data_IF_962048849744
#
_entry.id   IF_962048849744
#
_cell.length_a   1.000
_cell.length_b   1.000
_cell.length_c   1.000
_cell.angle_alpha   90.00
_cell.angle_beta   90.00
_cell.angle_gamma   90.00
#
_symmetry.space_group_name_H-M   'P 1'
#
loop_
_entity.id
_entity.type
_entity.pdbx_description
1 polymer ?
#
# COMPACT_ATOMS: atom_id res chain seq x y z
N UNK A 1 1.81 -48.34 44.61
CA UNK A 1 2.65 -47.38 44.68
C UNK A 1 2.32 -45.73 43.93
N UNK A 2 1.79 -44.79 44.63
CA UNK A 2 0.74 -44.16 43.87
C UNK A 2 1.96 -42.41 43.73
N UNK A 3 2.23 -42.24 42.57
CA UNK A 3 3.72 -41.21 42.45
C UNK A 3 2.48 -39.53 42.87
N UNK A 4 3.12 -38.98 43.56
CA UNK A 4 2.20 -38.02 44.15
C UNK A 4 2.20 -36.61 42.85
N UNK A 5 1.32 -36.68 42.20
CA UNK A 5 0.62 -35.42 41.26
C UNK A 5 0.83 -33.93 41.99
N UNK A 6 2.30 -33.32 42.73
CA UNK A 6 2.52 -32.31 42.94
C UNK A 6 3.08 -30.70 42.48
N UNK A 7 3.81 -31.10 40.85
CA UNK A 7 4.60 -30.49 40.32
C UNK A 7 4.24 -29.80 38.97
N UNK A 8 2.74 -29.55 38.38
CA UNK A 8 2.44 -29.03 37.03
C UNK A 8 1.94 -27.75 37.02
N UNK A 9 1.56 -27.12 38.55
CA UNK A 9 1.08 -25.78 38.61
C UNK A 9 1.53 -25.00 38.90
N UNK A 10 3.00 -25.07 38.91
CA UNK A 10 4.01 -23.76 39.46
C UNK A 10 4.97 -23.67 38.35
N UNK A 11 4.99 -24.50 37.23
CA UNK A 11 5.54 -23.67 35.85
C UNK A 11 4.83 -22.70 34.87
N UNK A 12 2.93 -22.99 35.06
CA UNK A 12 2.32 -21.94 34.35
C UNK A 12 2.28 -20.54 34.68
N UNK A 13 2.45 -20.39 35.99
CA UNK A 13 2.47 -19.54 36.55
C UNK A 13 4.06 -18.44 36.52
N UNK A 14 5.06 -19.02 36.38
CA UNK A 14 6.59 -18.44 36.48
C UNK A 14 6.12 -18.30 34.27
N UNK A 15 5.92 -18.78 34.12
CA UNK A 15 5.62 -18.53 32.35
C UNK A 15 4.72 -17.07 32.46
N UNK A 16 3.72 -17.18 33.47
CA UNK A 16 2.80 -15.67 33.44
C UNK A 16 3.47 -14.67 33.53
N UNK A 17 4.09 -14.46 34.78
CA UNK A 17 5.26 -13.60 35.55
C UNK A 17 6.63 -13.55 34.47
N UNK A 18 6.94 -13.99 33.60
CA UNK A 18 7.96 -14.02 32.59
C UNK A 18 7.32 -12.90 31.78
N UNK A 19 6.39 -13.45 31.20
CA UNK A 19 5.61 -12.52 29.76
C UNK A 19 5.07 -11.27 30.52
N UNK A 20 4.70 -11.10 31.41
CA UNK A 20 4.28 -9.46 32.30
C UNK A 20 5.70 -8.89 32.54
N UNK A 21 6.82 -9.48 32.79
CA UNK A 21 8.15 -8.57 33.07
C UNK A 21 8.37 -7.86 31.59
N UNK A 22 8.43 -9.27 30.40
CA UNK A 22 9.08 -8.61 29.40
C UNK A 22 8.11 -7.42 28.60
N UNK A 23 6.53 -7.65 28.95
CA UNK A 23 5.61 -7.05 28.48
C UNK A 23 6.03 -5.22 29.48
N UNK A 24 6.33 -5.10 30.65
CA UNK A 24 6.70 -3.78 31.43
C UNK A 24 8.09 -3.37 30.50
N UNK A 25 9.14 -4.24 30.21
CA UNK A 25 10.21 -3.83 29.85
C UNK A 25 10.20 -3.57 28.29
N UNK A 26 9.21 -3.94 27.61
CA UNK A 26 8.89 -3.11 26.14
C UNK A 26 7.99 -2.22 26.51
N UNK A 27 7.28 -1.60 27.16
CA UNK A 27 6.31 -0.71 27.64
C UNK A 27 7.44 0.55 27.85
N UNK A 28 8.32 0.46 28.85
CA UNK A 28 9.25 1.24 29.33
C UNK A 28 10.47 1.80 28.27
N UNK A 29 10.36 0.52 27.55
CA UNK A 29 11.60 0.82 26.34
C UNK A 29 10.93 2.02 25.31
N UNK A 30 9.32 1.88 24.90
CA UNK A 30 8.64 2.40 24.30
C UNK A 30 8.62 4.13 24.68
N UNK A 31 8.27 3.87 26.29
CA UNK A 31 7.96 4.82 26.66
C UNK A 31 9.63 6.03 26.49
N UNK A 32 10.38 5.87 26.84
CA UNK A 32 11.76 6.42 26.47
C UNK A 32 11.89 6.84 25.22
N UNK A 33 12.00 5.85 24.03
CA UNK A 33 11.81 6.03 23.14
C UNK A 33 11.02 7.48 22.60
N UNK A 34 9.71 7.32 22.76
CA UNK A 34 8.60 8.37 22.95
C UNK A 34 9.23 9.27 23.28
N UNK A 35 9.76 9.66 24.01
CA UNK A 35 10.36 10.85 24.94
C UNK A 35 11.61 11.48 24.30
N UNK A 36 12.18 10.97 23.79
CA UNK A 36 13.51 11.23 22.85
C UNK A 36 12.44 11.97 21.20
N UNK A 37 11.58 11.19 21.05
CA UNK A 37 10.83 11.75 19.67
C UNK A 37 10.36 12.94 19.98
N UNK A 38 10.05 13.24 21.31
CA UNK A 38 9.16 14.34 21.63
C UNK A 38 10.49 15.70 21.68
N UNK A 39 11.25 15.03 22.10
CA UNK A 39 12.90 16.27 22.32
C UNK A 39 12.91 16.56 21.17
N UNK A 40 13.44 15.65 20.07
CA UNK A 40 14.03 15.94 18.76
C UNK A 40 12.56 17.09 17.92
N UNK A 41 11.16 16.59 17.86
CA UNK A 41 10.37 17.43 17.82
C UNK A 41 10.60 18.76 18.08
N UNK A 42 10.13 18.84 19.17
CA UNK A 42 10.71 20.09 19.77
C UNK A 42 12.01 21.53 19.14
N UNK A 43 13.32 20.40 19.29
CA UNK A 43 14.40 20.95 18.85
C UNK A 43 14.37 21.56 17.23
N UNK A 44 13.70 20.49 16.40
CA UNK A 44 13.25 21.04 14.93
C UNK A 44 12.54 22.20 14.70
N UNK A 45 11.27 22.04 15.87
CA UNK A 45 10.67 23.40 16.18
C UNK A 45 11.40 24.82 15.93
N UNK A 46 11.72 24.62 17.22
CA UNK A 46 13.07 25.56 17.43
C UNK A 46 14.15 26.19 16.51
N UNK A 47 14.67 24.75 15.75
CA UNK A 47 15.42 25.30 14.56
C UNK A 47 14.26 26.46 13.65
N UNK A 48 13.51 25.64 13.07
CA UNK A 48 12.69 26.41 11.42
C UNK A 48 12.20 27.50 12.50
N UNK A 49 12.13 27.74 13.89
CA UNK A 49 11.72 29.23 14.29
C UNK A 49 12.75 30.37 13.52
N UNK A 50 14.05 29.74 14.32
CA UNK A 50 15.42 30.46 13.92
C UNK A 50 15.34 30.97 12.77
N UNK A 51 15.68 29.45 12.09
CA UNK A 51 15.28 30.18 10.43
C UNK A 51 14.60 31.29 9.46
N UNK A 52 13.27 30.98 10.12
CA UNK A 52 12.28 31.99 9.85
C UNK A 52 12.48 33.77 10.58
N UNK A 53 13.41 33.97 12.03
CA UNK A 53 13.26 34.85 12.25
C UNK A 53 15.14 35.03 11.46
N UNK A 54 15.56 34.45 10.46
CA UNK A 54 17.00 35.00 10.26
C UNK A 54 17.07 35.39 8.55
N UNK A 55 15.27 35.34 8.23
CA UNK A 55 15.27 35.75 6.50
C UNK A 55 15.22 36.54 6.70
N UNK A 56 15.88 37.56 5.71
CA UNK A 56 15.80 38.74 5.27
C UNK A 56 14.25 39.02 5.25
N UNK A 57 14.35 40.51 5.24
CA UNK A 57 12.75 41.47 4.95
C UNK A 57 12.91 41.56 3.78
N UNK A 58 12.71 40.65 2.32
CA UNK A 58 12.38 40.84 1.82
C UNK A 58 10.96 41.76 1.46
N UNK A 59 11.11 43.00 1.13
CA UNK A 59 9.65 43.96 1.01
C UNK A 59 8.41 43.30 0.00
N UNK A 60 7.17 43.10 0.73
CA UNK A 60 6.68 42.08 -0.45
C UNK A 60 6.17 42.45 -1.41
N UNK A 61 6.52 42.35 -2.51
CA UNK A 61 6.11 42.50 -4.18
C UNK A 61 4.89 43.39 -4.05
N UNK A 62 5.15 44.19 -4.76
CA UNK A 62 4.03 45.69 -4.82
C UNK A 62 2.59 44.88 -5.65
N UNK A 63 2.21 45.20 -5.09
CA UNK A 63 0.57 44.68 -5.67
C UNK A 63 0.37 44.81 -7.23
N UNK A 64 0.90 43.79 -7.68
CA UNK A 64 0.68 43.89 -9.22
C UNK A 64 -0.66 43.41 -9.15
N UNK A 65 -1.71 44.31 -9.90
CA UNK A 65 -3.09 43.88 -10.47
C UNK A 65 -3.36 42.83 -11.69
N UNK A 66 -3.04 41.75 -10.67
CA UNK A 66 -3.61 40.47 -11.07
C UNK A 66 -4.69 40.89 -11.69
N UNK A 67 -4.66 40.90 -13.21
CA UNK A 67 -6.02 40.39 -13.93
C UNK A 67 -6.26 38.94 -14.20
N UNK A 68 -6.93 38.90 -13.27
CA UNK A 68 -8.14 37.20 -13.18
C UNK A 68 -9.12 37.30 -14.02
N UNK A 69 -8.69 37.28 -15.82
CA UNK A 69 -9.32 37.37 -16.72
C UNK A 69 -9.10 35.43 -17.34
N UNK A 70 -8.61 35.01 -16.71
CA UNK A 70 -8.09 33.75 -17.52
C UNK A 70 -7.92 32.04 -16.31
N UNK A 71 -8.22 33.11 -15.37
CA UNK A 71 -8.23 32.01 -14.09
C UNK A 71 -9.26 31.31 -13.91
N UNK A 72 -8.84 29.63 -13.95
CA UNK A 72 -10.33 28.70 -13.79
C UNK A 72 -11.27 29.19 -12.37
N UNK A 73 -12.56 28.69 -13.13
CA UNK A 73 -13.65 29.53 -11.78
C UNK A 73 -13.41 28.67 -10.59
N UNK A 74 -12.55 27.52 -10.56
CA UNK A 74 -12.27 26.38 -8.93
C UNK A 74 -11.24 27.34 -8.72
N UNK A 75 -10.08 27.97 -9.34
CA UNK A 75 -8.68 28.52 -8.63
C UNK A 75 -9.33 30.05 -8.12
N UNK A 76 -10.50 30.80 -8.88
CA UNK A 76 -11.02 31.70 -8.00
C UNK A 76 -11.42 31.14 -6.53
N UNK A 77 -12.12 30.37 -6.44
CA UNK A 77 -13.35 29.52 -5.18
C UNK A 77 -12.41 29.54 -4.37
N UNK A 78 -10.80 29.10 -4.72
CA UNK A 78 -9.53 28.48 -3.80
C UNK A 78 -8.93 29.51 -3.48
N UNK A 79 -8.48 30.88 -4.03
CA UNK A 79 -7.92 31.78 -3.91
C UNK A 79 -8.83 32.62 -2.68
N UNK A 80 -10.30 32.89 -3.24
CA UNK A 80 -11.33 33.36 -1.77
C UNK A 80 -11.35 32.62 -0.37
N UNK A 81 -10.98 31.16 -1.06
CA UNK A 81 -11.18 30.39 0.50
C UNK A 81 -9.90 30.59 1.05
N UNK A 82 -8.82 30.90 0.70
CA UNK A 82 -7.48 31.03 1.41
C UNK A 82 -7.68 32.54 1.74
N UNK A 83 -8.20 33.50 1.96
CA UNK A 83 -8.13 34.66 2.04
C UNK A 83 -9.40 34.80 3.39
N UNK A 84 -9.89 33.95 3.71
CA UNK A 84 -10.94 33.75 4.45
C UNK A 84 -9.97 33.39 6.05
N UNK A 85 -9.15 33.20 6.24
CA UNK A 85 -8.27 32.56 7.65
C UNK A 85 -8.34 34.07 8.26
N UNK A 86 -7.50 35.03 8.24
CA UNK A 86 -6.99 36.06 8.83
C UNK A 86 -7.84 37.00 9.05
N UNK A 87 -8.89 37.74 8.36
CA UNK A 87 -9.40 38.74 8.64
C UNK A 87 -11.03 38.76 8.85
N UNK A 88 -12.05 37.89 9.04
CA UNK A 88 -13.06 37.64 8.99
C UNK A 88 -14.06 38.33 10.39
N UNK A 89 -14.67 39.25 10.37
CA UNK A 89 -15.33 39.38 12.33
C UNK A 89 -16.49 38.08 12.18
N UNK A 90 -16.63 37.38 13.11
CA UNK A 90 -17.55 36.08 13.72
C UNK A 90 -19.07 37.10 13.52
N UNK A 91 -19.20 36.94 12.05
CA UNK A 91 -20.61 37.14 11.72
C UNK A 91 -21.62 36.15 11.44
N UNK A 92 -22.72 35.64 11.30
CA UNK A 92 -23.42 35.04 10.85
C UNK A 92 -23.48 34.86 9.17
N UNK A 93 -23.14 33.37 8.87
CA UNK A 93 -23.05 33.36 7.06
C UNK A 93 -23.75 34.39 6.40
N UNK A 94 -25.45 35.02 7.04
CA UNK A 94 -26.45 35.47 6.45
C UNK A 94 -25.60 37.22 6.17
N UNK A 95 -25.06 37.80 7.24
CA UNK A 95 -24.37 39.45 7.03
C UNK A 95 -23.13 38.87 6.30
N UNK A 96 -22.24 38.34 5.71
CA UNK A 96 -21.34 37.61 4.72
C UNK A 96 -22.04 37.97 4.02
N UNK A 97 -23.19 37.26 3.39
CA UNK A 97 -23.52 37.22 2.11
C UNK A 97 -23.93 38.81 1.65
N UNK A 98 -25.04 38.90 2.79
CA UNK A 98 -25.03 40.63 2.35
C UNK A 98 -24.14 41.46 2.48
N UNK A 99 -22.90 41.78 3.11
CA UNK A 99 -21.57 42.62 2.72
C UNK A 99 -21.22 42.47 1.45
N UNK A 100 -20.94 41.39 0.92
CA UNK A 100 -20.38 40.93 -0.16
C UNK A 100 -21.10 40.77 -1.71
N UNK A 101 -22.69 41.04 -1.52
CA UNK A 101 -23.65 40.80 -2.68
C UNK A 101 -23.31 39.89 -3.29
N UNK A 102 -23.14 38.29 -2.67
CA UNK A 102 -22.90 36.97 -3.21
C UNK A 102 -24.76 36.26 -3.35
N UNK A 103 -25.13 36.87 -4.57
CA UNK A 103 -26.72 36.04 -4.54
C UNK A 103 -26.13 34.54 -4.99
N UNK A 104 -26.00 33.75 -3.79
CA UNK A 104 -26.11 32.42 -4.44
C UNK A 104 -27.81 32.17 -5.04
N UNK A 105 -28.21 32.72 -6.10
CA UNK A 105 -29.10 32.37 -6.69
C UNK A 105 -29.31 30.77 -7.03
N UNK A 106 -30.46 29.97 -6.67
CA UNK A 106 -30.77 29.34 -7.13
C UNK A 106 -29.95 28.38 -8.16
N UNK A 107 -29.55 26.76 -8.34
CA UNK A 107 -28.54 26.68 -9.57
C UNK A 107 -28.85 25.08 -8.94
N UNK A 108 -29.98 24.89 -8.73
CA UNK A 108 -30.60 23.53 -8.10
C UNK A 108 -31.73 23.39 -8.88
N UNK A 109 -31.96 22.76 -10.13
CA UNK A 109 -32.44 21.49 -10.61
C UNK A 109 -31.72 20.84 -12.35
N UNK A 110 -30.90 21.52 -12.85
CA UNK A 110 -30.34 21.07 -13.92
C UNK A 110 -29.11 20.03 -13.71
N UNK A 111 -28.41 20.35 -12.39
CA UNK A 111 -27.54 19.60 -11.98
C UNK A 111 -27.38 18.05 -11.47
N UNK A 112 -28.93 17.60 -11.53
CA UNK A 112 -28.68 16.03 -10.97
C UNK A 112 -29.20 15.12 -12.41
N UNK A 113 -29.40 15.86 -13.17
CA UNK A 113 -29.43 14.84 -14.44
C UNK A 113 -27.90 14.40 -14.90
N UNK A 114 -27.71 15.43 -14.78
CA UNK A 114 -26.04 15.39 -15.42
C UNK A 114 -25.41 14.89 -14.32
N UNK A 115 -25.29 14.79 -13.09
CA UNK A 115 -24.64 13.65 -12.12
C UNK A 115 -25.28 12.42 -11.98
N UNK A 116 -26.18 12.19 -12.21
CA UNK A 116 -27.14 10.77 -12.54
C UNK A 116 -26.10 10.07 -14.09
N UNK A 117 -26.13 10.99 -15.00
CA UNK A 117 -25.49 10.14 -16.12
C UNK A 117 -23.86 9.82 -16.22
N UNK A 118 -23.51 10.80 -15.47
CA UNK A 118 -21.95 11.10 -14.99
C UNK A 118 -21.58 9.71 -13.99
N UNK A 119 -22.55 9.29 -12.88
CA UNK A 119 -22.38 8.24 -12.48
C UNK A 119 -22.69 6.75 -13.00
N UNK A 120 -23.62 6.89 -13.23
CA UNK A 120 -24.05 5.69 -14.48
C UNK A 120 -22.93 5.43 -15.36
N UNK A 121 -22.23 6.42 -16.08
CA UNK A 121 -21.11 5.80 -16.90
C UNK A 121 -20.05 5.53 -16.10
N UNK A 122 -19.82 6.02 -15.05
CA UNK A 122 -18.50 6.15 -14.04
C UNK A 122 -18.88 4.24 -14.09
N UNK A 123 -20.09 3.73 -13.16
CA UNK A 123 -19.95 2.43 -12.90
C UNK A 123 -20.33 1.56 -14.23
N UNK A 124 -20.59 1.69 -15.31
CA UNK A 124 -20.18 1.16 -16.37
C UNK A 124 -18.75 0.90 -17.08
N UNK A 125 -18.25 1.91 -16.76
CA UNK A 125 -17.25 2.44 -17.10
C UNK A 125 -16.31 0.92 -16.20
N UNK A 126 -16.19 1.35 -14.45
CA UNK A 126 -15.91 -0.12 -13.64
C UNK A 126 -16.26 -1.24 -13.54
N UNK A 127 -17.49 -2.14 -14.29
CA UNK A 127 -18.38 -3.02 -14.74
C UNK A 127 -17.53 -3.79 -15.64
N UNK A 128 -17.18 -3.23 -16.42
CA UNK A 128 -15.95 -3.55 -17.40
C UNK A 128 -15.26 -4.88 -17.38
N UNK A 129 -15.11 -6.17 -17.91
CA UNK A 129 -14.09 -7.27 -17.26
C UNK A 129 -12.62 -6.76 -17.45
N UNK A 130 -12.22 -5.81 -18.30
CA UNK A 130 -11.02 -5.50 -18.36
C UNK A 130 -10.59 -4.49 -17.14
N UNK A 131 -11.27 -3.82 -16.47
CA UNK A 131 -11.07 -3.02 -15.50
C UNK A 131 -11.32 -3.22 -14.21
N UNK A 132 -12.16 -4.34 -13.76
CA UNK A 132 -12.63 -5.05 -12.41
C UNK A 132 -12.81 -6.58 -13.44
N UNK A 133 -12.30 -7.36 -11.77
CA UNK A 133 -12.97 -8.64 -12.38
C UNK A 133 -14.00 -9.49 -11.25
N UNK A 134 -14.64 -10.13 -11.64
CA UNK A 134 -15.64 -10.83 -10.34
C UNK A 134 -14.55 -11.50 -9.24
N UNK A 135 -15.07 -11.29 -8.12
CA UNK A 135 -14.75 -11.94 -6.62
C UNK A 135 -14.78 -13.18 -6.94
N UNK A 136 -13.44 -14.66 -6.77
CA UNK A 136 -13.77 -15.53 -7.22
C UNK A 136 -14.45 -16.74 -6.23
N UNK A 137 -14.46 -15.98 -4.65
CA UNK A 137 -15.43 -16.32 -3.65
C UNK A 137 -16.88 -15.43 -3.85
N UNK A 138 -18.02 -16.56 -4.80
CA UNK A 138 -19.06 -16.20 -4.66
C UNK A 138 -20.15 -15.64 -3.29
N UNK A 139 -19.78 -15.99 -2.38
CA UNK A 139 -20.32 -15.56 -1.27
C UNK A 139 -19.86 -14.57 -0.70
N UNK A 140 -18.86 -13.98 -1.26
CA UNK A 140 -18.76 -12.45 -1.04
C UNK A 140 -19.53 -11.42 -1.70
N UNK A 141 -20.57 -10.82 -0.91
CA UNK A 141 -21.40 -9.83 -1.05
C UNK A 141 -21.40 -8.09 -0.95
N UNK A 142 -21.51 -7.60 -1.60
CA UNK A 142 -21.84 -6.20 -0.72
C UNK A 142 -23.25 -5.87 -1.31
N UNK A 143 -23.86 -5.38 -0.56
CA UNK A 143 -25.56 -4.35 -0.93
C UNK A 143 -26.03 -5.34 -1.65
N UNK A 144 -26.21 -6.83 -1.44
CA UNK A 144 -26.57 -8.13 -2.56
C UNK A 144 -25.76 -8.28 -3.76
N UNK A 145 -24.81 -7.30 -4.09
CA UNK A 145 -23.60 -7.15 -5.36
C UNK A 145 -22.83 -8.25 -5.20
N UNK A 146 -22.49 -9.26 -5.96
CA UNK A 146 -20.82 -9.56 -5.85
C UNK A 146 -19.88 -8.92 -6.03
N UNK A 147 -19.14 -9.24 -5.15
CA UNK A 147 -17.57 -8.12 -4.99
C UNK A 147 -16.99 -8.53 -6.11
N UNK A 148 -16.56 -7.51 -6.54
CA UNK A 148 -15.86 -6.93 -7.86
C UNK A 148 -14.38 -6.27 -7.52
N UNK A 149 -13.17 -6.98 -7.96
CA UNK A 149 -11.97 -6.42 -7.72
C UNK A 149 -11.42 -5.39 -8.71
N UNK A 150 -10.89 -4.08 -8.76
CA UNK A 150 -10.15 -3.56 -9.14
C UNK A 150 -8.66 -4.06 -10.04
N UNK A 151 -8.83 -3.94 -10.93
CA UNK A 151 -6.85 -4.33 -11.79
C UNK A 151 -6.17 -3.71 -11.89
N UNK A 152 -6.47 -1.94 -11.30
CA UNK A 152 -5.34 -1.27 -11.55
C UNK A 152 -5.89 -0.05 -10.07
N UNK A 153 -4.80 0.46 -10.37
CA UNK A 153 -4.86 1.38 -8.85
C UNK A 153 -6.09 3.19 -9.28
N UNK A 154 -7.23 3.38 -8.18
CA UNK A 154 -8.18 4.43 -8.99
C UNK A 154 -8.02 5.31 -9.79
N UNK A 155 -6.46 5.67 -9.61
CA UNK A 155 -6.16 7.04 -9.97
C UNK A 155 -6.02 7.09 -11.90
N UNK A 156 -5.01 5.56 -12.01
CA UNK A 156 -4.70 5.15 -14.02
C UNK A 156 -6.19 5.06 -13.89
N UNK A 157 -7.18 4.23 -13.23
CA UNK A 157 -8.61 3.93 -13.68
C UNK A 157 -9.16 5.39 -13.88
N UNK A 158 -9.12 6.37 -13.68
CA UNK A 158 -9.37 7.74 -13.79
C UNK A 158 -8.90 8.84 -14.99
N UNK A 159 -7.79 8.44 -15.28
CA UNK A 159 -7.07 8.90 -16.30
C UNK A 159 -7.45 8.10 -17.42
N UNK A 160 -7.61 6.77 -17.15
CA UNK A 160 -8.12 5.93 -18.43
C UNK A 160 -9.69 6.27 -19.03
N UNK A 161 -10.37 6.46 -18.10
CA UNK A 161 -11.95 7.04 -18.13
C UNK A 161 -11.88 8.74 -18.54
N UNK A 162 -11.03 9.52 -18.09
CA UNK A 162 -10.93 10.78 -19.29
C UNK A 162 -10.74 10.45 -20.33
N UNK A 163 -9.90 9.66 -20.10
CA UNK A 163 -9.17 9.30 -22.04
C UNK A 163 -10.31 8.68 -22.73
N UNK A 164 -10.88 7.62 -22.86
CA UNK A 164 -11.99 7.08 -23.18
C UNK A 164 -12.99 7.69 -23.60
N UNK A 165 -13.88 8.50 -22.19
CA UNK A 165 -14.78 9.01 -22.23
C UNK A 165 -14.97 10.41 -22.17
N UNK A 166 -13.77 11.04 -22.64
CA UNK A 166 -13.41 12.66 -23.01
C UNK A 166 -14.55 13.78 -22.02
N UNK A 167 -14.73 12.93 -20.70
CA UNK A 167 -15.14 13.34 -19.87
C UNK A 167 -14.51 14.24 -18.79
N UNK A 168 -13.93 15.61 -18.97
CA UNK A 168 -12.94 15.67 -17.88
C UNK A 168 -14.01 15.63 -16.21
N UNK A 169 -13.12 14.97 -15.30
CA UNK A 169 -13.66 14.96 -13.91
C UNK A 169 -13.07 14.95 -12.80
N UNK A 170 -13.33 15.63 -11.97
CA UNK A 170 -12.39 15.68 -10.98
C UNK A 170 -11.76 14.47 -10.49
N UNK A 171 -10.66 13.77 -9.59
CA UNK A 171 -10.34 12.48 -9.31
C UNK A 171 -11.33 12.13 -7.63
N UNK A 172 -11.98 12.92 -7.27
CA UNK A 172 -12.35 13.13 -6.05
C UNK A 172 -13.86 12.85 -6.60
N UNK A 173 -14.45 12.94 -7.47
CA UNK A 173 -15.54 13.30 -7.51
C UNK A 173 -15.54 11.53 -8.40
N UNK A 174 -14.87 11.10 -9.14
CA UNK A 174 -14.74 9.86 -10.00
C UNK A 174 -14.67 9.06 -9.05
N UNK A 175 -13.94 9.41 -7.94
CA UNK A 175 -13.63 8.10 -6.51
C UNK A 175 -15.31 8.44 -5.82
N UNK A 176 -15.90 9.01 -5.61
CA UNK A 176 -17.46 9.35 -4.90
C UNK A 176 -17.88 8.51 -5.59
N UNK A 177 -17.98 8.09 -6.84
CA UNK A 177 -19.23 6.98 -7.53
C UNK A 177 -18.76 5.75 -8.07
N UNK A 178 -17.39 5.36 -7.03
CA UNK A 178 -16.95 4.46 -7.36
C UNK A 178 -18.39 3.43 -6.85
N UNK A 179 -18.37 2.79 -7.44
CA UNK A 179 -20.18 1.19 -6.51
C UNK A 179 -18.99 0.84 -5.50
N UNK A 180 -20.14 0.57 -4.15
CA UNK A 180 -19.26 0.17 -2.99
C UNK A 180 -18.90 -1.28 -3.30
N UNK A 181 -19.47 -1.87 -3.91
CA UNK A 181 -19.04 -3.49 -4.24
C UNK A 181 -17.87 -3.42 -5.43
N UNK A 182 -17.49 -2.64 -5.60
CA UNK A 182 -16.06 -2.70 -6.52
C UNK A 182 -14.85 -2.43 -5.30
N UNK A 183 -14.03 -2.82 -5.04
CA UNK A 183 -12.96 -2.51 -3.99
C UNK A 183 -11.27 -3.04 -4.53
N UNK A 184 -10.63 -2.52 -3.90
CA UNK A 184 -9.37 -3.11 -3.86
C UNK A 184 -9.36 -4.32 -3.71
N UNK A 185 -8.41 -5.26 -3.61
CA UNK A 185 -8.33 -6.69 -3.69
C UNK A 185 -7.47 -6.10 -2.13
N UNK A 186 -7.82 -6.72 -0.75
CA UNK A 186 -7.26 -6.84 -0.06
C UNK A 186 -5.90 -8.51 -0.02
N UNK A 187 -4.88 -8.17 0.85
CA UNK A 187 -4.13 -9.09 1.31
C UNK A 187 -4.69 -10.79 1.85
N UNK A 188 -5.78 -10.42 2.41
CA UNK A 188 -6.54 -11.48 3.10
C UNK A 188 -7.90 -12.00 2.14
N UNK A 189 -8.32 -10.93 1.69
CA UNK A 189 -9.69 -11.13 0.55
C UNK A 189 -9.29 -12.11 -0.61
N UNK A 190 -7.81 -12.12 -0.98
CA UNK A 190 -7.87 -12.93 -2.10
C UNK A 190 -7.74 -15.03 -1.48
N UNK A 191 -8.34 -15.65 -1.91
CA UNK A 191 -8.09 -17.07 -2.12
C UNK A 191 -7.41 -17.79 -2.88
N UNK A 192 -6.69 -16.55 -4.27
CA UNK A 192 -5.74 -17.16 -5.55
C UNK A 192 -4.85 -16.54 -5.52
N UNK A 193 -3.58 -16.98 -6.08
CA UNK A 193 -2.47 -16.38 -6.40
C UNK A 193 -2.51 -15.04 -6.68
N UNK A 194 -1.95 -14.35 -6.67
CA UNK A 194 -0.74 -13.04 -7.04
C UNK A 194 0.15 -12.96 -8.16
N UNK A 195 -0.04 -14.77 -8.97
CA UNK A 195 0.59 -14.81 -10.37
C UNK A 195 0.72 -14.22 -11.93
N UNK A 196 1.41 -14.26 -12.39
CA UNK A 196 1.92 -13.28 -13.78
C UNK A 196 0.84 -13.40 -14.31
N UNK A 197 0.02 -14.71 -14.30
CA UNK A 197 -0.95 -14.49 -15.22
C UNK A 197 -2.59 -14.09 -14.58
N UNK A 198 -2.50 -13.77 -13.50
CA UNK A 198 -4.19 -13.11 -12.93
C UNK A 198 -4.32 -11.77 -12.60
N UNK A 199 -3.97 -11.28 -13.31
CA UNK A 199 -3.79 -9.36 -13.20
C UNK A 199 -3.48 -9.19 -11.82
N UNK A 200 -2.23 -8.22 -11.67
CA UNK A 200 -2.09 -6.97 -11.46
C UNK A 200 0.02 -6.42 -11.79
N UNK A 201 0.22 -6.30 -13.28
CA UNK A 201 1.36 -6.26 -13.21
C UNK A 201 1.91 -4.77 -12.33
N UNK A 202 1.32 -3.79 -12.06
CA UNK A 202 1.43 -2.94 -11.39
C UNK A 202 1.54 -3.18 -9.86
N UNK A 203 0.90 -3.39 -9.02
CA UNK A 203 0.93 -3.65 -7.56
C UNK A 203 2.47 -5.14 -7.57
N UNK A 204 2.17 -5.63 -8.28
CA UNK A 204 3.55 -6.47 -8.53
C UNK A 204 5.01 -5.74 -8.53
N UNK A 205 4.96 -4.65 -9.07
CA UNK A 205 6.53 -3.83 -9.83
C UNK A 205 5.89 -2.62 -8.52
N UNK A 206 5.25 -2.46 -7.79
CA UNK A 206 5.49 -1.82 -6.52
C UNK A 206 5.73 -2.38 -5.26
N UNK A 207 5.62 -4.00 -4.86
CA UNK A 207 5.73 -4.55 -4.28
C UNK A 207 7.20 -4.49 -4.29
N UNK A 208 7.73 -5.04 -5.34
CA UNK A 208 9.29 -5.54 -6.27
C UNK A 208 9.89 -4.16 -5.74
N UNK A 209 9.28 -3.19 -5.94
CA UNK A 209 10.23 -1.86 -5.96
C UNK A 209 9.86 -1.51 -4.27
N UNK A 210 9.21 -2.04 -3.47
CA UNK A 210 8.81 -1.79 -1.95
C UNK A 210 10.37 -2.72 -1.51
N UNK A 211 10.38 -3.86 -2.27
CA UNK A 211 11.79 -4.94 -1.75
C UNK A 211 13.27 -4.31 -2.38
N UNK A 212 13.16 -3.98 -3.60
CA UNK A 212 14.41 -3.63 -4.38
C UNK A 212 15.22 -2.55 -4.00
N UNK A 213 14.32 -1.83 -2.39
CA UNK A 213 15.28 -1.32 -1.41
C UNK A 213 15.64 -2.06 -0.50
N UNK A 214 15.65 -3.29 -0.45
CA UNK A 214 15.75 -3.74 0.98
C UNK A 214 16.89 -4.89 0.30
N UNK A 215 16.53 -5.30 -0.99
CA UNK A 215 17.57 -6.54 -1.56
C UNK A 215 17.82 -6.09 -3.09
N UNK A 216 18.58 -5.78 -3.36
CA UNK A 216 19.35 -5.10 -4.45
C UNK A 216 20.34 -5.69 -5.21
N UNK A 217 20.40 -6.46 -4.16
CA UNK A 217 21.23 -7.53 -4.56
C UNK A 217 20.52 -8.82 -5.26
N UNK A 218 19.70 -9.04 -5.08
CA UNK A 218 18.57 -10.31 -5.90
C UNK A 218 18.52 -10.41 -7.16
N UNK A 219 17.98 -8.43 -7.44
CA UNK A 219 17.41 -8.02 -8.76
C UNK A 219 17.88 -8.98 -9.68
N UNK A 220 19.83 -8.96 -9.78
CA UNK A 220 19.96 -9.72 -10.45
C UNK A 220 20.49 -11.19 -10.62
N UNK A 221 20.10 -11.37 -9.88
CA UNK A 221 20.24 -13.04 -9.78
C UNK A 221 18.88 -13.55 -10.76
N UNK A 222 17.51 -13.13 -10.14
CA UNK A 222 15.84 -13.33 -10.92
C UNK A 222 15.81 -12.63 -11.98
N UNK A 223 16.48 -11.56 -12.88
CA UNK A 223 16.56 -11.50 -14.03
C UNK A 223 17.26 -12.06 -15.11
N UNK A 224 18.37 -12.67 -14.68
CA UNK A 224 19.71 -13.03 -15.26
C UNK A 224 19.13 -14.55 -16.65
N UNK A 225 19.29 -14.48 -17.49
CA UNK A 225 18.79 -15.54 -18.68
C UNK A 225 19.20 -16.70 -17.64
N UNK A 226 19.03 -17.99 -18.25
CA UNK A 226 19.57 -19.25 -17.90
C UNK A 226 21.18 -19.85 -18.23
N UNK A 227 21.28 -18.19 -19.16
CA UNK A 227 23.10 -18.90 -19.76
C UNK A 227 23.78 -17.84 -18.94
N UNK A 228 22.99 -17.22 -17.64
CA UNK A 228 23.72 -16.20 -16.73
C UNK A 228 24.14 -17.13 -15.55
N UNK A 229 23.12 -18.27 -15.12
CA UNK A 229 23.42 -19.07 -14.09
C UNK A 229 24.78 -19.93 -13.96
N UNK A 230 25.24 -20.04 -15.42
CA UNK A 230 26.49 -20.36 -15.87
C UNK A 230 27.97 -19.90 -14.77
N UNK A 231 27.62 -18.56 -15.41
CA UNK A 231 28.65 -17.62 -15.07
C UNK A 231 28.69 -17.49 -13.37
N UNK A 232 27.54 -17.59 -12.93
CA UNK A 232 27.02 -17.52 -11.11
C UNK A 232 27.70 -18.94 -10.69
N UNK A 233 27.91 -20.34 -11.69
CA UNK A 233 28.66 -21.03 -10.75
C UNK A 233 29.24 -20.94 -10.95
N UNK A 234 30.17 -20.47 -11.94
CA UNK A 234 32.03 -20.72 -12.30
C UNK A 234 32.47 -19.95 -11.39
N UNK A 235 32.18 -18.63 -10.75
CA UNK A 235 32.32 -17.79 -9.85
C UNK A 235 32.38 -18.04 -8.45
N UNK A 236 33.46 -18.31 -7.63
CA UNK A 236 33.61 -18.94 -6.13
C UNK A 236 33.21 -17.69 -5.03
N UNK A 237 33.33 -16.36 -5.30
CA UNK A 237 32.64 -15.35 -4.71
C UNK A 237 31.76 -15.16 -4.80
N UNK A 238 30.56 -15.28 -6.20
CA UNK A 238 29.39 -15.13 -6.85
C UNK A 238 28.70 -16.34 -5.76
N UNK A 239 29.37 -16.80 -5.49
CA UNK A 239 28.61 -18.59 -5.03
C UNK A 239 28.49 -18.36 -3.57
N UNK A 240 29.46 -17.81 -2.72
CA UNK A 240 29.33 -17.47 -1.36
C UNK A 240 28.42 -16.36 -1.03
N UNK A 241 28.34 -15.17 -1.64
CA UNK A 241 27.56 -14.02 -1.85
C UNK A 241 25.85 -14.42 -1.77
N UNK A 242 25.84 -15.31 -2.87
CA UNK A 242 24.20 -15.79 -2.95
C UNK A 242 24.06 -17.44 -1.38
N UNK A 243 25.08 -17.58 -1.27
CA UNK A 243 24.78 -18.43 0.25
C UNK A 243 24.54 -17.83 1.29
N UNK A 244 25.60 -16.88 1.36
CA UNK A 244 25.16 -15.51 2.74
C UNK A 244 23.74 -14.90 2.65
N UNK A 245 23.42 -14.58 1.54
CA UNK A 245 21.94 -14.02 1.40
C UNK A 245 20.65 -14.84 1.71
N UNK A 246 21.13 -16.49 1.28
CA UNK A 246 20.23 -17.58 1.51
C UNK A 246 20.30 -17.97 3.16
N UNK A 247 21.24 -18.07 3.76
CA UNK A 247 21.22 -17.55 5.19
C UNK A 247 20.39 -16.23 5.82
N UNK A 248 20.69 -15.22 5.44
CA UNK A 248 20.05 -14.25 6.07
C UNK A 248 18.27 -14.48 5.26
N UNK A 249 18.02 -14.73 4.31
CA UNK A 249 16.60 -15.03 4.01
C UNK A 249 15.54 -16.47 5.04
N UNK A 250 16.90 -17.12 5.33
CA UNK A 250 16.42 -17.48 6.23
C UNK A 250 16.60 -17.86 7.95
N UNK A 251 17.04 -16.74 8.25
CA UNK A 251 17.19 -15.83 9.56
C UNK A 251 16.00 -14.70 9.56
N UNK A 252 15.47 -14.57 8.42
CA UNK A 252 14.43 -13.52 8.74
C UNK A 252 12.78 -14.12 8.25
N UNK A 253 12.94 -16.08 8.25
CA UNK A 253 11.78 -16.60 8.21
C UNK A 253 10.88 -16.22 7.24
N UNK A 254 11.27 -15.89 5.96
CA UNK A 254 10.13 -15.60 4.83
C UNK A 254 9.49 -16.66 4.35
N UNK A 255 8.66 -16.29 4.41
CA UNK A 255 7.49 -17.21 4.40
C UNK A 255 6.29 -17.12 2.72
N UNK A 256 6.77 -17.59 1.83
CA UNK A 256 5.91 -17.86 0.44
C UNK A 256 4.70 -19.07 0.98
N UNK A 257 3.54 -18.25 0.22
CA UNK A 257 2.38 -19.29 0.58
C UNK A 257 2.09 -19.10 -0.93
N UNK A 258 1.75 -20.33 -0.93
CA UNK A 258 0.96 -21.68 -2.56
C UNK A 258 -0.16 -21.53 -2.29
N UNK A 259 -0.77 -21.44 -3.69
CA UNK A 259 -1.82 -21.55 -4.24
C UNK A 259 -2.35 -22.76 -4.98
N UNK A 260 -3.59 -23.06 -4.65
CA UNK A 260 -4.18 -24.48 -5.19
C UNK A 260 -3.71 -24.98 -6.74
N UNK A 261 -3.95 -23.37 -7.46
CA UNK A 261 -4.03 -23.81 -8.81
C UNK A 261 -2.66 -24.18 -9.37
N UNK A 262 -1.04 -23.95 -8.92
CA UNK A 262 -0.16 -24.09 -8.63
C UNK A 262 0.07 -25.33 -8.79
N UNK A 263 -0.29 -26.07 -8.04
CA UNK A 263 -0.51 -27.40 -6.96
C UNK A 263 -1.27 -28.60 -8.11
N UNK A 264 -2.09 -28.10 -9.00
CA UNK A 264 -2.93 -29.01 -10.27
C UNK A 264 -1.40 -29.31 -11.46
N UNK A 265 -0.60 -28.36 -10.99
CA UNK A 265 0.34 -28.49 -12.24
C UNK A 265 1.62 -29.34 -12.05
N UNK A 266 1.66 -29.63 -10.60
CA UNK A 266 2.53 -30.81 -9.93
C UNK A 266 2.18 -31.88 -10.07
N UNK A 267 2.78 -33.25 -10.71
CA UNK A 267 2.33 -34.43 -10.39
C UNK A 267 2.88 -34.85 -8.98
N UNK A 268 1.92 -35.37 -8.39
CA UNK A 268 2.08 -36.20 -7.58
C UNK A 268 2.39 -35.46 -5.78
N UNK A 269 2.68 -33.90 -5.44
CA UNK A 269 2.35 -33.13 -4.41
C UNK A 269 1.91 -33.27 -3.28
N UNK A 270 1.70 -33.53 -2.36
CA UNK A 270 0.93 -34.31 -0.98
C UNK A 270 1.05 -33.39 -0.02
N UNK A 271 1.11 -32.42 -0.41
CA UNK A 271 1.13 -30.93 0.79
C UNK A 271 -0.50 -30.62 1.10
N UNK A 272 -0.71 -30.13 2.69
CA UNK A 272 -1.91 -29.65 2.69
C UNK A 272 -2.62 -28.40 2.30
N UNK A 273 -3.65 -27.93 1.84
CA UNK A 273 -4.09 -26.85 1.25
C UNK A 273 -3.78 -25.40 1.44
N UNK A 274 -3.07 -25.31 2.26
CA UNK A 274 -1.92 -23.84 2.41
C UNK A 274 -0.66 -23.77 3.28
N UNK A 275 0.12 -24.16 2.38
CA UNK A 275 1.48 -24.48 2.44
C UNK A 275 2.38 -23.10 2.51
N UNK A 276 2.36 -22.42 4.14
CA UNK A 276 3.23 -21.57 4.10
C UNK A 276 4.82 -22.36 3.99
N UNK A 277 5.58 -22.31 2.55
CA UNK A 277 6.94 -22.42 2.80
C UNK A 277 7.94 -21.34 2.74
N UNK A 278 8.76 -21.67 4.00
CA UNK A 278 10.18 -21.05 3.51
C UNK A 278 10.65 -20.84 2.40
N UNK A 279 10.69 -19.13 2.05
CA UNK A 279 11.35 -19.13 0.59
C UNK A 279 13.06 -19.96 0.72
N UNK A 280 13.80 -19.61 1.71
CA UNK A 280 14.52 -20.34 1.93
C UNK A 280 14.82 -22.33 0.88
N UNK A 281 13.56 -22.59 1.59
CA UNK A 281 13.34 -24.08 0.93
C UNK A 281 13.34 -24.25 -0.29
N UNK A 282 12.38 -23.26 -0.89
CA UNK A 282 12.22 -22.85 -2.08
C UNK A 282 13.42 -22.50 -3.42
N UNK A 283 14.25 -21.90 -2.61
CA UNK A 283 15.37 -21.35 -3.47
C UNK A 283 16.53 -22.31 -3.60
N UNK A 284 16.19 -23.06 -2.51
CA UNK A 284 17.03 -24.63 -2.44
C UNK A 284 16.86 -25.79 -3.29
N UNK A 285 15.32 -26.21 -3.63
CA UNK A 285 14.93 -26.68 -4.57
C UNK A 285 14.79 -26.43 -6.03
N UNK A 286 14.91 -24.92 -5.92
CA UNK A 286 15.24 -24.57 -7.26
C UNK A 286 16.58 -24.50 -7.77
N UNK A 287 17.77 -24.48 -6.67
CA UNK A 287 18.95 -24.51 -6.92
C UNK A 287 19.39 -26.24 -7.40
N UNK A 288 18.95 -26.89 -6.33
CA UNK A 288 19.08 -28.70 -6.49
C UNK A 288 18.57 -29.05 -7.67
N UNK A 289 17.59 -28.44 -8.37
CA UNK A 289 16.99 -28.45 -9.79
C UNK A 289 17.71 -28.31 -11.11
N UNK A 290 17.79 -27.01 -11.07
CA UNK A 290 18.38 -26.29 -12.15
C UNK A 290 20.33 -26.00 -12.39
N UNK A 291 20.94 -26.40 -11.05
CA UNK A 291 22.40 -26.30 -10.45
C UNK A 291 22.67 -27.71 -9.63
N UNK A 292 22.78 -28.75 -10.35
CA UNK A 292 22.73 -30.38 -9.17
C UNK A 292 24.20 -30.09 -8.95
N UNK A 293 25.47 -29.01 -9.82
CA UNK A 293 26.97 -29.12 -9.25
C UNK A 293 26.93 -28.53 -8.12
N UNK A 294 25.89 -27.68 -7.81
CA UNK A 294 26.02 -26.92 -6.15
C UNK A 294 25.70 -28.12 -4.92
N UNK A 295 27.05 -28.10 -4.28
CA UNK A 295 26.00 -29.13 -2.90
C UNK A 295 25.27 -28.45 -1.84
N UNK A 296 23.89 -28.05 -2.45
CA UNK A 296 23.16 -27.15 -1.42
C UNK A 296 23.28 -27.94 -0.06
N UNK A 297 23.39 -29.01 0.24
CA UNK A 297 23.46 -29.45 1.54
C UNK A 297 24.25 -29.21 3.26
N UNK A 298 25.54 -28.13 2.43
CA UNK A 298 26.09 -27.46 2.92
C UNK A 298 25.77 -26.23 3.72
N UNK A 299 24.30 -25.71 3.03
CA UNK A 299 23.64 -24.17 3.11
C UNK A 299 23.07 -23.92 4.50
N UNK A 300 23.06 -25.21 5.39
CA UNK A 300 21.97 -25.36 6.28
C UNK A 300 22.46 -26.34 7.61
N UNK A 301 23.52 -25.87 8.04
CA UNK A 301 24.22 -26.08 9.38
C UNK A 301 24.68 -25.18 10.29
#
# INVERSE_FOLDING_TARGET
>A
MSIPMLVSTNLNDLRKKEGQRRRRSNLAKLKNENSELRHTIQALRKEISKLRTSRPSTPPPSPTKIFFDHVSPNAKKRAILRLKDEDLPRGTPQQIRNKFGINISKNNLSSKTSQSTLKSQIEAFLCRDDITKLCPDKKKQVDGQQVRYCLNNMKILHQQFELETSIDVDYVTFTRHVPPYIQKPNHDSWGTCLCIVCLNPQLKYEKIQQLKHKYSNIKNFMNSAPTDLYDLVSDEMKIKEFKDNLAELEKEKIVVTFCEWQKKKIPDYKAPISTKVPMSLLMKEFVQKFLSEIDVSSFFY
#
